data_IF_159547856190
#
_entry.id   IF_159547856190
#
_cell.length_a   1.000
_cell.length_b   1.000
_cell.length_c   1.000
_cell.angle_alpha   90.00
_cell.angle_beta   90.00
_cell.angle_gamma   90.00
#
_symmetry.space_group_name_H-M   'P 1'
#
loop_
_entity.id
_entity.type
_entity.pdbx_description
1 polymer ?
#
# COMPACT_ATOMS: atom_id res chain seq x y z
N UNK A 1 32.38 -17.19 -35.85
CA UNK A 1 31.29 -16.20 -35.10
C UNK A 1 30.32 -16.44 -33.89
N UNK A 2 31.26 -15.70 -32.55
CA UNK A 2 30.11 -15.89 -31.18
C UNK A 2 29.39 -14.53 -31.53
N UNK A 3 27.70 -15.11 -31.68
CA UNK A 3 26.76 -14.78 -31.14
C UNK A 3 26.52 -15.36 -29.43
N UNK A 4 26.98 -15.80 -28.46
CA UNK A 4 26.61 -15.98 -27.43
C UNK A 4 26.86 -15.36 -26.46
N UNK A 5 26.26 -14.09 -25.79
CA UNK A 5 26.84 -13.63 -24.75
C UNK A 5 25.50 -12.76 -24.40
N UNK A 6 24.68 -12.15 -25.30
CA UNK A 6 24.07 -11.12 -24.87
C UNK A 6 22.42 -11.41 -24.54
N UNK A 7 22.33 -12.60 -23.79
CA UNK A 7 20.79 -12.93 -23.63
C UNK A 7 20.73 -13.13 -22.55
N UNK A 8 21.90 -12.94 -21.54
CA UNK A 8 20.72 -13.04 -19.85
C UNK A 8 20.53 -11.47 -19.53
N UNK A 9 20.48 -10.91 -19.97
CA UNK A 9 20.59 -9.34 -19.83
C UNK A 9 19.12 -9.19 -19.90
N UNK A 10 18.26 -9.67 -20.85
CA UNK A 10 16.70 -9.09 -20.92
C UNK A 10 16.32 -9.46 -20.32
N UNK A 11 16.18 -10.96 -20.13
CA UNK A 11 15.98 -11.51 -18.99
C UNK A 11 15.60 -11.10 -17.69
N UNK A 12 17.08 -10.82 -17.35
CA UNK A 12 16.87 -10.36 -15.63
C UNK A 12 16.26 -9.05 -15.58
N UNK A 13 16.40 -8.28 -17.07
CA UNK A 13 15.40 -6.65 -16.99
C UNK A 13 14.18 -6.93 -16.82
N UNK A 14 13.51 -7.76 -17.59
CA UNK A 14 12.24 -8.33 -17.89
C UNK A 14 11.48 -8.71 -16.33
N UNK A 15 12.26 -9.19 -15.70
CA UNK A 15 12.24 -9.81 -14.01
C UNK A 15 12.24 -8.36 -13.36
N UNK A 16 13.22 -7.25 -13.29
CA UNK A 16 13.54 -6.50 -12.83
C UNK A 16 12.14 -5.28 -12.84
N UNK A 17 11.70 -5.37 -14.29
CA UNK A 17 10.42 -4.32 -15.06
C UNK A 17 8.91 -5.15 -14.33
N UNK A 18 8.64 -6.18 -14.34
CA UNK A 18 7.74 -6.65 -13.81
C UNK A 18 7.24 -6.86 -11.87
N UNK A 19 8.75 -6.90 -11.06
CA UNK A 19 9.19 -6.24 -9.84
C UNK A 19 8.43 -4.88 -9.57
N UNK A 20 8.94 -3.66 -10.61
CA UNK A 20 8.93 -2.67 -10.47
C UNK A 20 7.05 -2.01 -11.26
N UNK A 21 6.51 -3.06 -11.85
CA UNK A 21 5.44 -2.76 -12.29
C UNK A 21 4.54 -3.26 -10.95
N UNK A 22 4.66 -4.40 -10.75
CA UNK A 22 3.94 -4.74 -9.17
C UNK A 22 3.84 -3.92 -7.93
N UNK A 23 4.92 -3.04 -7.95
CA UNK A 23 5.79 -2.13 -7.04
C UNK A 23 4.51 -1.38 -6.95
N UNK A 24 4.41 -0.74 -8.33
CA UNK A 24 3.89 0.82 -8.59
C UNK A 24 2.30 0.48 -8.35
N UNK A 25 1.85 -0.47 -8.84
CA UNK A 25 0.44 -0.47 -8.50
C UNK A 25 0.13 -1.29 -7.22
N UNK A 26 0.74 -1.73 -6.63
CA UNK A 26 0.46 -1.83 -4.99
C UNK A 26 1.35 -0.07 -4.58
N UNK A 27 1.91 0.35 -4.73
CA UNK A 27 2.10 1.73 -4.29
C UNK A 27 0.78 2.68 -4.20
N UNK A 28 0.28 2.87 -6.01
CA UNK A 28 -0.78 3.80 -6.76
C UNK A 28 -1.85 2.81 -5.22
N UNK A 29 -2.46 1.57 -5.31
CA UNK A 29 -3.23 1.46 -4.21
C UNK A 29 -3.26 2.04 -3.34
N UNK A 30 -2.22 1.86 -2.37
CA UNK A 30 -2.05 2.60 -1.09
C UNK A 30 -2.17 3.93 -1.49
N UNK A 31 -1.74 4.61 -1.80
CA UNK A 31 -1.93 6.10 -2.27
C UNK A 31 -3.40 7.15 -2.27
N UNK A 32 -3.98 6.08 -2.98
CA UNK A 32 -5.81 6.25 -2.80
C UNK A 32 -6.05 5.96 -1.68
N UNK A 33 -5.76 4.55 -1.15
CA UNK A 33 -6.42 4.23 0.20
C UNK A 33 -6.05 5.64 1.03
N UNK A 34 -5.37 6.13 0.90
CA UNK A 34 -4.72 7.55 1.83
C UNK A 34 -5.75 8.83 1.65
N UNK A 35 -6.93 8.40 1.15
CA UNK A 35 -8.54 9.11 1.30
C UNK A 35 -8.08 9.69 2.86
N UNK A 36 -8.51 10.60 3.41
CA UNK A 36 -8.83 11.72 4.49
C UNK A 36 -9.49 10.64 5.34
N UNK A 37 -10.44 9.65 5.04
CA UNK A 37 -11.45 9.09 5.84
C UNK A 37 -10.39 8.09 6.46
N UNK A 38 -9.58 7.10 5.53
CA UNK A 38 -8.79 6.45 6.32
C UNK A 38 -7.55 6.69 7.16
N UNK A 39 -6.98 8.35 7.00
CA UNK A 39 -6.77 8.93 8.15
C UNK A 39 -7.14 8.74 9.60
N UNK A 40 -8.41 9.60 9.31
CA UNK A 40 -9.38 9.59 10.61
C UNK A 40 -9.59 8.52 11.11
N UNK A 41 -10.00 7.29 10.92
CA UNK A 41 -10.37 6.16 11.39
C UNK A 41 -8.79 5.40 11.86
N UNK A 42 -7.73 5.63 11.20
CA UNK A 42 -6.17 5.46 12.02
C UNK A 42 -6.04 6.25 12.87
N UNK A 43 -6.69 7.27 12.98
CA UNK A 43 -6.15 8.48 14.43
C UNK A 43 -7.46 7.62 15.62
N UNK A 44 -8.70 7.33 15.03
CA UNK A 44 -9.56 6.86 15.80
C UNK A 44 -9.24 5.91 16.22
N UNK A 45 -8.60 4.41 15.56
CA UNK A 45 -8.32 3.10 16.31
C UNK A 45 -6.73 3.59 17.23
N UNK A 46 -5.86 4.83 16.75
CA UNK A 46 -4.73 5.14 17.59
C UNK A 46 -4.97 5.66 18.92
N UNK A 47 -6.35 5.99 19.44
CA UNK A 47 -6.96 6.85 20.62
C UNK A 47 -7.66 5.58 21.21
N UNK A 48 -8.46 4.59 20.74
CA UNK A 48 -9.02 3.75 21.14
C UNK A 48 -7.81 2.66 22.00
N UNK A 49 -6.71 2.29 21.25
CA UNK A 49 -5.53 1.40 21.46
C UNK A 49 -5.12 2.22 22.87
N UNK A 50 -4.94 3.26 23.15
CA UNK A 50 -4.52 4.50 24.02
C UNK A 50 -5.61 4.64 25.24
N UNK A 51 -6.72 3.87 24.74
CA UNK A 51 -7.78 3.86 26.02
C UNK A 51 -8.58 5.53 26.28
N UNK A 52 -8.71 6.49 25.27
CA UNK A 52 -8.83 7.81 25.17
C UNK A 52 -9.96 7.70 24.95
N UNK A 53 -10.92 6.49 23.99
CA UNK A 53 -11.96 6.86 23.60
C UNK A 53 -12.54 5.25 23.80
N UNK A 54 -13.94 5.12 24.08
CA UNK A 54 -14.29 3.83 23.89
C UNK A 54 -14.60 2.90 22.61
N UNK A 55 -15.40 1.73 22.34
CA UNK A 55 -15.49 0.83 21.60
C UNK A 55 -16.49 1.62 20.67
N UNK A 56 -17.52 1.67 21.72
CA UNK A 56 -18.87 2.96 21.20
C UNK A 56 -18.20 3.59 19.98
N UNK A 57 -17.57 4.91 20.62
CA UNK A 57 -17.06 6.14 20.14
C UNK A 57 -16.34 5.54 18.90
N UNK A 58 -15.57 5.05 18.77
CA UNK A 58 -14.53 4.18 17.89
C UNK A 58 -15.88 3.52 16.41
N UNK A 59 -16.78 3.18 16.86
CA UNK A 59 -17.72 2.71 16.19
C UNK A 59 -18.92 3.54 15.42
N UNK A 60 -19.09 4.55 16.21
CA UNK A 60 -20.11 5.74 15.66
C UNK A 60 -18.97 6.49 14.40
N UNK A 61 -17.74 6.94 14.55
CA UNK A 61 -16.84 7.66 13.87
C UNK A 61 -16.34 6.62 12.63
N UNK A 62 -17.12 5.64 12.72
CA UNK A 62 -16.39 4.59 11.44
C UNK A 62 -17.70 4.59 10.75
N UNK A 63 -18.89 4.93 11.45
CA UNK A 63 -20.12 4.47 10.34
C UNK A 63 -20.66 6.76 9.50
N UNK A 64 -19.86 7.17 10.42
CA UNK A 64 -20.04 8.80 9.95
C UNK A 64 -18.93 8.96 8.44
N UNK A 65 -18.18 7.45 8.61
CA UNK A 65 -16.90 8.38 7.42
C UNK A 65 -17.31 7.15 6.37
#
# INVERSE_FOLDING_TARGET
MHTMSMMPFSMIFMWILMIAFVYLIIKAIRQDNKSPSSSAIEVAKCRFANGEITQEELREIKKEL
#
